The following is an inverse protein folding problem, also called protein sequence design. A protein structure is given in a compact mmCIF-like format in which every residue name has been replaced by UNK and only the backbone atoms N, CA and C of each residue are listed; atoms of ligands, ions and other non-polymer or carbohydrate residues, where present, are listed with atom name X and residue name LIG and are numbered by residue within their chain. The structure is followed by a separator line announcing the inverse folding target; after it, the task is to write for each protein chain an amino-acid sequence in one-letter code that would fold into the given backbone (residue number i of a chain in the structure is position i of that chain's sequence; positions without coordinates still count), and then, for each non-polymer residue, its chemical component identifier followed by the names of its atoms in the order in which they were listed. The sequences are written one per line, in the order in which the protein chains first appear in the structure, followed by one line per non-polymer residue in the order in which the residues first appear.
data_IF_094948004296
#
_entry.id   IF_094948004296
#
_cell.length_a   1.000
_cell.length_b   1.000
_cell.length_c   1.000
_cell.angle_alpha   90.00
_cell.angle_beta   90.00
_cell.angle_gamma   90.00
#
_symmetry.space_group_name_H-M   'P 1'
#
loop_
_entity.id
_entity.type
_entity.pdbx_description
1 polymer ?
#
# COMPACT_ATOMS: atom_id res chain seq x y z
N UNK A 1 -69.68 8.84 -4.51
CA UNK A 1 -68.59 7.95 -4.70
C UNK A 1 -67.32 9.04 -5.28
N UNK A 2 -66.43 9.48 -4.84
CA UNK A 2 -64.94 9.95 -4.73
C UNK A 2 -64.18 8.96 -4.54
N UNK A 3 -63.70 8.62 -6.25
CA UNK A 3 -62.31 7.80 -6.18
C UNK A 3 -61.03 8.15 -5.62
N UNK A 4 -60.59 7.56 -4.20
CA UNK A 4 -59.11 8.35 -4.24
C UNK A 4 -58.31 8.09 -4.81
N UNK A 5 -57.32 8.71 -5.40
CA UNK A 5 -55.97 8.45 -5.98
C UNK A 5 -55.04 8.35 -4.55
N UNK A 6 -54.53 7.00 -4.87
CA UNK A 6 -53.43 6.68 -3.88
C UNK A 6 -51.87 7.21 -4.95
N UNK A 7 -51.44 8.28 -4.68
CA UNK A 7 -49.90 8.23 -5.25
C UNK A 7 -48.70 7.68 -4.33
N UNK A 8 -48.57 6.33 -5.26
CA UNK A 8 -47.99 5.52 -4.62
C UNK A 8 -45.94 6.44 -4.55
N UNK A 9 -46.00 6.99 -3.79
CA UNK A 9 -44.31 7.85 -3.56
C UNK A 9 -43.13 6.86 -3.66
N UNK A 10 -42.60 6.27 -4.83
CA UNK A 10 -41.65 5.74 -4.32
C UNK A 10 -40.39 6.45 -3.61
N UNK A 11 -40.02 6.60 -2.83
CA UNK A 11 -38.36 6.68 -2.56
C UNK A 11 -37.58 5.88 -2.54
N UNK A 12 -36.75 6.51 -3.74
CA UNK A 12 -35.48 5.70 -3.98
C UNK A 12 -34.45 5.90 -2.83
N UNK A 13 -34.69 5.52 -2.34
CA UNK A 13 -33.23 4.99 -1.07
C UNK A 13 -32.18 5.02 -2.49
N UNK A 14 -31.75 5.99 -3.33
CA UNK A 14 -30.21 5.84 -3.67
C UNK A 14 -29.29 5.34 -2.30
N UNK A 15 -28.52 3.97 -2.83
CA UNK A 15 -27.45 4.10 -1.64
C UNK A 15 -26.13 4.93 -2.13
N UNK A 16 -26.41 6.39 -1.08
CA UNK A 16 -25.06 6.99 -1.32
C UNK A 16 -23.87 5.74 -0.65
N UNK A 17 -23.01 4.96 -1.79
CA UNK A 17 -21.98 4.79 -1.84
C UNK A 17 -21.22 5.95 -1.74
N UNK A 18 -21.33 6.50 -0.79
CA UNK A 18 -20.17 7.63 0.02
C UNK A 18 -18.30 6.46 -0.28
N UNK A 19 -18.15 6.37 -1.75
CA UNK A 19 -16.79 5.84 -1.84
C UNK A 19 -15.74 6.49 -0.55
N UNK A 20 -14.86 5.45 0.13
CA UNK A 20 -14.39 5.89 1.44
C UNK A 20 -12.41 6.27 0.13
N UNK A 21 -12.12 7.42 0.79
CA UNK A 21 -11.29 8.30 0.19
C UNK A 21 -9.99 7.37 0.36
N UNK A 22 -9.26 7.09 -0.53
CA UNK A 22 -8.23 6.26 0.00
C UNK A 22 -6.80 7.39 0.25
N UNK A 23 -6.85 8.88 -0.06
CA UNK A 23 -5.95 9.63 -0.10
C UNK A 23 -6.68 11.17 0.62
N UNK A 24 -6.51 11.51 1.47
CA UNK A 24 -7.49 12.62 2.26
C UNK A 24 -6.65 14.12 1.81
N UNK A 25 -7.55 15.05 1.43
CA UNK A 25 -7.57 16.60 1.22
C UNK A 25 -5.88 16.98 1.65
N UNK A 26 -5.44 16.37 2.47
CA UNK A 26 -4.28 16.44 3.48
C UNK A 26 -3.11 16.20 3.24
N UNK A 27 -3.26 14.61 2.70
CA UNK A 27 -2.18 13.64 2.23
C UNK A 27 -1.98 13.95 0.74
N UNK A 28 -0.51 13.04 0.88
CA UNK A 28 0.21 12.82 -0.50
C UNK A 28 0.35 11.74 -0.66
N UNK A 29 0.45 11.09 -1.98
CA UNK A 29 1.05 9.68 -2.34
C UNK A 29 2.39 9.93 -2.42
N UNK A 30 3.25 8.57 -1.32
CA UNK A 30 4.32 8.05 -1.31
C UNK A 30 4.87 7.06 -2.50
N UNK A 31 3.94 6.11 -2.28
CA UNK A 31 3.66 4.60 -3.19
C UNK A 31 2.44 4.34 -3.44
N UNK A 32 1.98 3.48 -4.17
CA UNK A 32 0.80 2.89 -4.12
C UNK A 32 0.65 1.99 -5.46
N UNK A 33 -0.48 1.00 -5.85
CA UNK A 33 -0.36 0.31 -7.07
C UNK A 33 -1.53 -0.50 -6.75
N UNK A 34 -2.13 -1.11 -8.08
CA UNK A 34 -3.64 -2.19 -8.16
C UNK A 34 -2.82 -3.56 -8.13
N UNK A 35 -3.64 -4.07 -7.35
CA UNK A 35 -3.24 -5.47 -7.13
C UNK A 35 -3.50 -6.40 -8.26
N UNK A 36 -3.82 -7.29 -9.17
CA UNK A 36 -3.72 -8.44 -9.81
C UNK A 36 -5.14 -8.80 -9.48
N UNK A 37 -5.82 -8.61 -8.44
CA UNK A 37 -6.99 -8.93 -7.85
C UNK A 37 -7.96 -7.95 -7.80
N UNK A 38 -7.48 -6.85 -8.17
CA UNK A 38 -8.43 -5.50 -8.60
C UNK A 38 -8.55 -4.45 -6.97
N UNK A 39 -7.93 -5.15 -5.95
CA UNK A 39 -7.68 -4.29 -4.79
C UNK A 39 -6.43 -3.02 -5.07
N UNK A 40 -6.66 -2.20 -3.65
CA UNK A 40 -5.23 -0.74 -4.54
C UNK A 40 -4.68 -1.07 -2.47
N UNK A 41 -3.35 -0.81 -2.94
CA UNK A 41 -2.43 -0.59 -2.19
C UNK A 41 -1.85 1.09 -1.94
N UNK A 42 -2.03 1.76 -0.96
CA UNK A 42 -1.66 2.99 -1.11
C UNK A 42 -0.58 3.50 0.25
N UNK A 43 0.50 4.00 0.27
CA UNK A 43 0.96 3.95 1.73
C UNK A 43 1.29 5.79 0.86
N UNK A 44 0.96 7.01 1.99
CA UNK A 44 0.61 8.28 1.98
C UNK A 44 1.46 8.65 3.25
N UNK A 45 1.33 10.34 3.06
CA UNK A 45 1.19 10.96 4.06
C UNK A 45 0.53 12.24 4.48
N UNK A 46 0.95 12.54 5.28
CA UNK A 46 0.26 14.28 5.64
C UNK A 46 1.34 14.73 4.70
N UNK A 47 0.78 15.88 4.27
CA UNK A 47 1.80 17.26 3.37
C UNK A 47 2.47 17.75 4.28
N UNK A 48 2.52 17.96 5.35
CA UNK A 48 3.20 18.90 6.58
C UNK A 48 4.36 17.87 7.48
N UNK A 49 3.60 16.20 6.91
CA UNK A 49 4.95 15.47 7.63
C UNK A 49 4.37 14.35 8.99
N UNK A 50 3.16 14.88 9.23
CA UNK A 50 2.78 14.45 10.62
C UNK A 50 2.26 13.42 11.25
N UNK A 51 1.84 12.50 9.74
CA UNK A 51 1.96 10.93 10.15
C UNK A 51 2.25 10.43 8.37
N UNK A 52 2.63 8.90 8.36
CA UNK A 52 2.48 8.10 7.66
C UNK A 52 1.30 7.48 7.63
N UNK A 53 0.16 6.54 6.82
CA UNK A 53 -0.68 5.71 6.62
C UNK A 53 -0.21 4.61 5.52
N UNK A 54 -0.67 3.43 5.84
CA UNK A 54 -0.55 2.93 4.75
C UNK A 54 -2.67 2.19 4.75
N UNK A 55 -3.04 1.90 3.16
CA UNK A 55 -3.88 1.39 3.05
C UNK A 55 -4.31 0.27 1.81
N UNK A 56 -5.47 -0.70 2.54
CA UNK A 56 -5.34 -1.46 1.25
C UNK A 56 -7.08 -1.72 1.40
N UNK A 57 -7.89 -2.57 0.08
CA UNK A 57 -8.90 -2.65 -0.22
C UNK A 57 -9.30 -2.47 -1.38
N UNK A 58 -10.74 -2.67 -1.70
CA UNK A 58 -11.59 -2.23 -3.10
C UNK A 58 -11.44 -0.75 -3.30
N UNK A 59 -12.04 -0.48 -4.81
CA UNK A 59 -12.33 0.68 -4.92
C UNK A 59 -13.64 1.37 -3.90
N UNK A 60 -14.09 0.44 -3.46
CA UNK A 60 -15.59 1.16 -2.35
C UNK A 60 -15.35 1.14 -1.31
N UNK A 61 -14.30 0.42 -0.47
CA UNK A 61 -14.33 0.16 0.71
C UNK A 61 -12.79 -0.41 1.25
N UNK A 62 -11.72 0.80 1.78
CA UNK A 62 -10.90 0.49 2.99
C UNK A 62 -10.62 -0.60 3.79
N UNK A 63 -10.15 -1.92 3.43
CA UNK A 63 -10.25 -3.03 4.49
C UNK A 63 -9.38 -3.12 5.28
N UNK A 64 -8.32 -2.18 5.01
CA UNK A 64 -7.10 -2.33 6.45
C UNK A 64 -6.58 -0.95 5.85
N UNK A 65 -6.76 -0.11 7.30
CA UNK A 65 -5.47 0.78 7.46
C UNK A 65 -5.03 0.97 8.75
N UNK A 66 -3.70 1.36 8.26
CA UNK A 66 -2.63 1.65 9.08
C UNK A 66 -1.81 2.37 9.27
N UNK A 67 -0.56 2.96 10.38
CA UNK A 67 -1.38 2.72 11.87
C UNK A 67 -2.35 4.09 12.05
N UNK A 68 -2.78 4.35 13.12
CA UNK A 68 -3.02 5.28 13.79
C UNK A 68 -2.26 6.64 13.20
N UNK A 69 -3.65 7.43 12.49
CA UNK A 69 -2.38 8.65 12.06
C UNK A 69 -1.86 9.74 13.34
N UNK A 70 -1.01 9.76 13.72
CA UNK A 70 -0.49 10.53 14.77
C UNK A 70 1.10 10.33 14.11
N UNK A 71 1.77 11.44 15.22
CA UNK A 71 3.24 11.51 14.54
C UNK A 71 4.44 9.87 14.96
N UNK A 72 3.70 9.31 16.00
CA UNK A 72 4.08 7.72 16.19
C UNK A 72 3.84 7.30 15.01
N UNK A 73 2.92 7.17 14.18
CA UNK A 73 3.26 6.35 12.88
C UNK A 73 4.29 6.13 12.07
N UNK A 74 5.03 6.87 12.25
CA UNK A 74 6.67 6.99 11.57
C UNK A 74 7.34 5.64 12.07
N UNK A 75 7.40 5.45 13.18
CA UNK A 75 8.33 4.68 13.79
C UNK A 75 7.47 2.74 13.97
N UNK A 76 6.26 2.99 13.20
CA UNK A 76 5.50 1.98 12.97
C UNK A 76 6.34 1.24 11.56
N UNK A 77 7.22 1.86 11.14
CA UNK A 77 7.50 1.70 9.47
C UNK A 77 8.89 1.49 9.96
N UNK A 78 9.50 0.58 8.92
CA UNK A 78 11.17 0.54 8.70
C UNK A 78 10.89 0.67 7.08
N UNK A 79 12.28 0.59 6.53
CA UNK A 79 12.77 0.60 5.41
C UNK A 79 14.42 -0.02 5.24
N UNK A 80 14.09 -1.47 4.47
CA UNK A 80 14.99 -1.79 3.97
C UNK A 80 15.34 -1.65 2.25
N UNK A 81 17.03 -1.97 1.99
CA UNK A 81 16.80 -1.73 0.38
C UNK A 81 18.02 -2.59 0.22
N UNK A 82 18.14 -3.35 -0.97
CA UNK A 82 19.57 -4.12 -1.18
C UNK A 82 19.64 -3.54 -2.96
N UNK A 83 21.08 -3.30 -3.43
CA UNK A 83 21.23 -2.74 -4.86
C UNK A 83 22.70 -3.58 -5.30
N UNK A 84 22.37 -4.05 -6.41
CA UNK A 84 23.57 -5.05 -6.93
C UNK A 84 23.80 -5.03 -8.79
N UNK A 85 24.56 -3.78 -8.80
CA UNK A 85 24.32 -3.27 -10.26
C UNK A 85 25.30 -4.67 -11.29
N UNK A 86 25.56 -4.03 -12.45
CA UNK A 86 26.55 -5.51 -13.27
C UNK A 86 25.80 -5.77 -13.97
N UNK A 87 24.62 -5.09 -14.66
CA UNK A 87 23.53 -5.93 -15.86
C UNK A 87 23.36 -7.21 -15.52
N UNK A 88 22.50 -7.89 -16.23
CA UNK A 88 22.24 -9.62 -16.36
C UNK A 88 23.21 -10.31 -16.10
N UNK A 89 24.93 -9.85 -16.27
CA UNK A 89 26.00 -10.92 -16.20
C UNK A 89 26.36 -10.63 -14.40
N UNK A 90 25.82 -9.91 -13.65
CA UNK A 90 25.46 -9.78 -12.53
C UNK A 90 24.54 -10.27 -11.72
N UNK A 91 23.46 -10.34 -12.28
CA UNK A 91 22.25 -10.49 -11.38
C UNK A 91 21.73 -9.61 -11.04
N UNK A 92 21.77 -8.32 -11.75
CA UNK A 92 22.22 -7.20 -11.15
C UNK A 92 20.29 -6.77 -10.65
N UNK A 93 19.98 -6.38 -9.44
CA UNK A 93 18.97 -6.21 -8.93
C UNK A 93 18.75 -4.56 -7.98
N UNK A 94 17.47 -4.19 -8.13
CA UNK A 94 17.15 -3.25 -7.32
C UNK A 94 16.38 -3.58 -6.09
N UNK A 95 16.01 -3.56 -4.90
CA UNK A 95 15.21 -4.09 -4.00
C UNK A 95 14.92 -2.97 -3.39
N UNK A 96 13.96 -2.45 -2.74
CA UNK A 96 12.96 -1.66 -1.87
C UNK A 96 11.89 -1.95 -1.19
N UNK A 97 12.20 -2.18 0.25
CA UNK A 97 10.86 -2.85 0.84
C UNK A 97 10.64 -2.00 1.95
N UNK A 98 9.25 -2.00 2.35
CA UNK A 98 8.84 -0.44 3.37
C UNK A 98 8.29 -2.01 4.61
N UNK A 99 8.49 -2.34 5.43
CA UNK A 99 8.33 -3.28 6.61
C UNK A 99 7.20 -2.71 7.85
N UNK A 100 6.03 -3.41 8.48
CA UNK A 100 5.80 -2.99 9.37
C UNK A 100 4.89 -4.50 10.03
N UNK A 101 4.21 -3.66 11.01
CA UNK A 101 3.60 -5.30 11.66
C UNK A 101 2.39 -5.26 12.40
N UNK A 102 1.15 -5.92 11.86
CA UNK A 102 -0.02 -5.92 12.59
C UNK A 102 -0.22 -7.20 13.43
N UNK A 103 -0.29 -6.89 14.81
CA UNK A 103 0.32 -8.33 15.94
C UNK A 103 1.20 -9.46 15.24
N UNK A 104 0.72 -10.79 15.03
CA UNK A 104 1.83 -11.60 14.36
C UNK A 104 1.87 -11.49 12.93
N UNK A 105 1.38 -10.81 12.08
CA UNK A 105 1.58 -10.42 11.07
C UNK A 105 2.66 -9.38 10.81
N UNK A 106 3.78 -9.79 10.02
CA UNK A 106 4.21 -8.85 9.38
C UNK A 106 4.27 -8.61 7.61
N UNK A 107 4.01 -7.27 7.33
CA UNK A 107 4.21 -7.02 5.67
C UNK A 107 5.01 -6.42 5.66
N UNK A 108 5.40 -7.02 4.23
CA UNK A 108 6.60 -5.99 3.41
C UNK A 108 6.02 -5.40 2.05
N UNK A 109 5.90 -4.22 1.95
CA UNK A 109 5.26 -3.45 0.65
C UNK A 109 6.77 -3.34 -0.25
N UNK A 110 6.46 -4.00 -1.58
CA UNK A 110 7.97 -3.90 -2.45
C UNK A 110 7.63 -3.32 -3.59
N UNK A 111 8.97 -3.11 -4.36
CA UNK A 111 9.38 -2.27 -5.43
C UNK A 111 10.58 -2.56 -5.85
N UNK A 112 10.58 -4.17 -6.43
CA UNK A 112 11.73 -4.49 -6.84
C UNK A 112 12.14 -4.28 -8.53
N UNK A 113 13.21 -4.31 -8.83
CA UNK A 113 13.74 -4.54 -10.05
C UNK A 113 14.90 -6.21 -10.45
N UNK A 114 14.38 -6.88 -11.07
CA UNK A 114 15.61 -7.75 -11.30
C UNK A 114 16.13 -7.67 -12.75
N UNK A 115 17.34 -8.09 -13.04
CA UNK A 115 17.78 -7.93 -14.82
C UNK A 115 17.57 -9.09 -15.20
N UNK A 116 17.91 -10.26 -14.65
CA UNK A 116 17.84 -11.37 -14.94
C UNK A 116 16.36 -11.76 -16.18
N UNK A 117 15.31 -11.51 -15.23
CA UNK A 117 13.83 -11.58 -15.91
C UNK A 117 13.36 -10.06 -16.89
N UNK A 118 14.63 -8.98 -16.73
CA UNK A 118 14.36 -7.86 -17.08
C UNK A 118 12.99 -7.38 -16.60
N UNK A 119 12.54 -7.67 -15.52
CA UNK A 119 11.08 -7.55 -14.43
C UNK A 119 10.79 -6.07 -13.74
N UNK A 120 10.21 -5.78 -13.11
CA UNK A 120 9.58 -4.82 -11.92
C UNK A 120 8.82 -5.89 -11.60
N UNK A 121 9.03 -5.90 -10.06
CA UNK A 121 7.66 -6.53 -8.94
C UNK A 121 7.52 -5.57 -8.21
N UNK A 122 5.99 -5.73 -7.98
CA UNK A 122 5.46 -4.63 -6.90
C UNK A 122 4.69 -5.45 -6.37
N UNK A 123 4.61 -5.52 -5.13
CA UNK A 123 3.16 -6.49 -4.19
C UNK A 123 3.20 -6.00 -2.65
N UNK A 124 2.99 -7.06 -1.91
CA UNK A 124 3.04 -7.29 -0.84
C UNK A 124 3.26 -8.67 -0.10
N UNK A 125 3.86 -8.75 0.81
CA UNK A 125 4.27 -10.30 0.96
C UNK A 125 3.76 -10.48 2.62
N UNK A 126 3.09 -10.89 3.21
CA UNK A 126 2.81 -11.12 4.63
C UNK A 126 2.82 -12.32 5.15
N UNK A 127 3.98 -12.15 5.98
CA UNK A 127 4.45 -13.33 7.12
C UNK A 127 3.82 -13.41 7.84
N UNK A 128 3.33 -14.36 9.10
CA UNK A 128 2.47 -14.93 10.07
C UNK A 128 3.77 -15.47 10.75
N UNK A 129 4.45 -14.46 11.38
CA UNK A 129 5.31 -14.61 12.65
C UNK A 129 5.46 -16.01 13.76
N UNK A 130 4.39 -16.39 14.12
CA UNK A 130 4.24 -17.30 14.74
C UNK A 130 4.07 -18.68 13.97
N UNK A 131 4.31 -18.69 13.06
CA UNK A 131 4.10 -20.23 11.83
C UNK A 131 4.70 -20.16 10.80
N UNK A 132 5.86 -18.68 10.41
CA UNK A 132 6.11 -18.91 9.08
C UNK A 132 5.95 -19.02 7.90
N UNK A 133 4.15 -19.31 7.77
CA UNK A 133 3.62 -19.31 6.68
C UNK A 133 3.54 -17.73 5.90
N UNK A 134 3.57 -17.48 5.16
CA UNK A 134 4.00 -16.70 4.13
C UNK A 134 2.55 -16.45 3.05
N UNK A 135 2.43 -15.10 2.18
CA UNK A 135 1.39 -14.68 1.65
C UNK A 135 1.54 -13.76 0.78
N UNK A 136 1.73 -13.54 -0.49
CA UNK A 136 1.91 -12.71 -1.72
C UNK A 136 0.72 -12.49 -1.86
N UNK A 137 0.41 -10.77 -2.38
CA UNK A 137 -0.33 -10.06 -3.21
C UNK A 137 0.49 -9.04 -4.10
N UNK A 138 0.02 -9.77 -5.30
CA UNK A 138 0.97 -9.02 -6.68
C UNK A 138 0.09 -7.67 -7.36
N UNK A 139 1.19 -6.91 -7.20
CA UNK A 139 0.66 -5.52 -7.58
C UNK A 139 0.93 -5.67 -9.34
N UNK A 140 0.44 -4.39 -9.86
CA UNK A 140 0.24 -4.36 -11.36
C UNK A 140 1.38 -3.13 -11.69
N UNK A 141 2.43 -3.67 -12.12
CA UNK A 141 3.76 -2.63 -12.49
C UNK A 141 3.20 -1.10 -12.96
N UNK A 142 2.47 -1.40 -14.04
CA UNK A 142 1.59 -0.07 -14.89
C UNK A 142 1.14 1.16 -14.33
N UNK A 143 0.99 0.29 -12.82
CA UNK A 143 -0.58 1.19 -11.67
C UNK A 143 0.35 2.14 -11.09
N UNK A 144 1.60 2.03 -10.91
CA UNK A 144 2.55 2.29 -9.45
C UNK A 144 2.62 3.76 -9.94
N UNK A 145 2.25 4.42 -8.92
CA UNK A 145 2.52 5.74 -8.35
C UNK A 145 3.28 6.25 -7.11
N UNK A 146 4.47 7.41 -7.50
CA UNK A 146 5.09 7.67 -6.28
C UNK A 146 6.34 6.21 -6.43
N UNK A 147 8.02 6.08 -5.53
CA UNK A 147 8.50 4.80 -5.57
C UNK A 147 8.76 4.94 -3.66
N UNK A 148 9.07 3.52 -3.23
CA UNK A 148 10.13 3.50 -2.58
C UNK A 148 11.64 3.61 -2.59
N UNK A 149 12.62 3.70 -3.35
CA UNK A 149 13.32 4.20 -3.57
C UNK A 149 13.97 5.37 -2.58
N UNK A 150 12.87 6.46 -2.87
CA UNK A 150 13.11 7.64 -2.59
C UNK A 150 13.22 7.81 -0.77
N UNK A 151 12.85 6.58 0.34
CA UNK A 151 13.38 6.34 1.29
C UNK A 151 14.62 5.83 1.71
N UNK A 152 15.52 5.78 0.19
CA UNK A 152 17.20 5.97 0.55
C UNK A 152 17.61 6.76 0.72
N UNK A 153 16.75 8.30 0.63
CA UNK A 153 17.89 9.66 0.37
C UNK A 153 16.68 10.36 1.73
N UNK A 154 15.78 10.49 1.77
CA UNK A 154 14.80 11.22 1.96
C UNK A 154 14.75 11.12 4.41
N UNK A 155 15.15 10.34 4.34
CA UNK A 155 15.45 10.49 6.14
C UNK A 155 13.84 10.19 6.83
N UNK A 156 12.94 9.88 5.99
CA UNK A 156 11.52 9.76 6.70
C UNK A 156 11.31 8.66 7.14
N UNK A 157 12.05 7.01 6.78
CA UNK A 157 11.90 6.17 7.66
C UNK A 157 13.17 5.70 7.84
N UNK A 158 13.27 4.40 9.35
CA UNK A 158 14.19 3.91 9.74
C UNK A 158 15.11 3.20 8.70
N UNK A 159 16.07 3.22 8.30
CA UNK A 159 16.64 2.52 7.40
C UNK A 159 16.83 1.19 8.58
N UNK A 160 16.61 0.02 8.11
CA UNK A 160 17.04 -1.72 8.28
C UNK A 160 17.85 -2.25 7.81
N UNK A 161 19.31 -2.18 8.40
CA UNK A 161 20.57 -2.36 7.51
C UNK A 161 20.76 -4.34 7.50
N UNK A 162 20.13 -4.78 8.45
CA UNK A 162 20.28 -5.75 8.75
C UNK A 162 19.15 -7.22 7.95
N UNK A 163 18.39 -6.31 7.34
CA UNK A 163 17.38 -6.98 6.71
C UNK A 163 17.46 -6.56 5.19
N UNK A 164 17.86 -7.93 4.85
CA UNK A 164 17.77 -8.05 3.23
C UNK A 164 16.75 -9.20 2.64
N UNK A 165 15.46 -9.12 3.06
CA UNK A 165 14.59 -10.03 2.00
C UNK A 165 13.45 -9.02 1.54
#
# INVERSE_FOLDING_TARGET
MKKVQIALFFLLFSKLSFGQDYLLPNEEVLFSFETKAGKKMILAKDKHGKYIVYRFGTSKKIELEYPEKNKESWNKFTFAYYSRGGGVQNLAMDLNNVFFKIGNFEYSIHENYYSESNENDVGITIRNTATEKTSEIYGKYNSVKGSLYKFRSNKLLKIDEDRID
#
